data_IF_182896734744
#
_entry.id   IF_182896734744
#
_cell.length_a   1.000
_cell.length_b   1.000
_cell.length_c   1.000
_cell.angle_alpha   90.00
_cell.angle_beta   90.00
_cell.angle_gamma   90.00
#
_symmetry.space_group_name_H-M   'P 1'
#
loop_
_entity.id
_entity.type
_entity.pdbx_description
1 polymer ?
#
# COMPACT_ATOMS: atom_id res chain seq x y z
N UNK A 1 -13.33 -2.23 16.88
CA UNK A 1 -13.41 -3.42 16.01
C UNK A 1 -14.72 -4.19 15.46
N UNK A 2 -14.97 -4.39 14.56
CA UNK A 2 -15.83 -5.59 14.61
C UNK A 2 -15.58 -6.72 14.47
N UNK A 3 -15.87 -7.43 15.76
CA UNK A 3 -15.46 -9.11 16.58
C UNK A 3 -15.76 -10.13 15.12
N UNK A 4 -16.43 -9.44 14.21
CA UNK A 4 -17.42 -10.59 12.93
C UNK A 4 -16.62 -10.52 11.89
N UNK A 5 -15.23 -9.63 12.02
CA UNK A 5 -14.51 -9.81 10.95
C UNK A 5 -13.61 -10.71 10.52
N UNK A 6 -13.28 -11.07 9.65
CA UNK A 6 -12.22 -12.46 9.29
C UNK A 6 -10.39 -11.85 9.38
N UNK A 7 -10.56 -10.98 9.97
CA UNK A 7 -9.71 -10.01 10.56
C UNK A 7 -9.45 -10.07 11.99
N UNK A 8 -10.44 -10.62 12.49
CA UNK A 8 -10.08 -10.94 13.68
C UNK A 8 -9.65 -11.65 14.25
N UNK A 9 -8.42 -11.62 15.19
CA UNK A 9 -7.45 -12.31 15.77
C UNK A 9 -7.80 -12.49 17.10
N UNK A 10 -8.48 -13.30 17.72
CA UNK A 10 -8.74 -13.72 19.32
C UNK A 10 -7.66 -13.90 19.56
N UNK A 11 -7.58 -13.50 21.03
CA UNK A 11 -6.12 -13.79 21.66
C UNK A 11 -6.66 -14.75 22.99
N UNK A 12 -7.84 -15.34 23.09
CA UNK A 12 -8.55 -16.31 24.52
C UNK A 12 -7.44 -17.24 24.38
N UNK A 13 -6.78 -18.15 23.42
CA UNK A 13 -6.11 -19.34 23.88
C UNK A 13 -4.60 -18.82 24.04
N UNK A 14 -4.20 -17.38 23.77
CA UNK A 14 -2.84 -17.13 24.57
C UNK A 14 -2.15 -16.55 25.52
N UNK A 15 -1.62 -17.54 26.24
CA UNK A 15 -1.37 -17.53 27.51
C UNK A 15 -0.50 -16.28 27.53
N UNK A 16 -1.22 -15.27 28.77
CA UNK A 16 -0.14 -14.13 29.33
C UNK A 16 0.66 -14.46 29.58
N UNK A 17 2.06 -15.34 29.94
CA UNK A 17 2.82 -15.77 29.91
C UNK A 17 3.80 -15.27 29.18
N UNK A 18 4.61 -14.33 29.19
CA UNK A 18 5.65 -14.01 28.45
C UNK A 18 6.29 -14.77 27.41
N UNK A 19 6.50 -14.78 26.08
CA UNK A 19 7.04 -16.07 25.19
C UNK A 19 5.89 -16.80 24.99
N UNK A 20 4.81 -17.04 25.12
CA UNK A 20 4.05 -17.65 25.18
C UNK A 20 3.44 -17.14 23.26
N UNK A 21 3.07 -18.90 22.71
CA UNK A 21 2.84 -18.17 21.24
C UNK A 21 1.92 -18.86 21.06
N UNK A 22 0.98 -18.51 19.88
CA UNK A 22 -0.24 -19.24 18.72
C UNK A 22 -0.32 -19.06 17.98
N UNK A 23 -0.32 -19.95 16.91
CA UNK A 23 -0.73 -19.72 15.40
C UNK A 23 -2.25 -18.81 14.38
N UNK A 24 -1.87 -17.91 13.97
CA UNK A 24 -2.98 -17.05 13.62
C UNK A 24 -2.90 -17.22 12.12
N UNK A 25 -2.18 -18.05 11.53
CA UNK A 25 -2.68 -18.45 10.19
C UNK A 25 -4.38 -18.85 9.92
N UNK A 26 -4.67 -18.25 8.64
CA UNK A 26 -5.72 -17.82 7.81
C UNK A 26 -5.88 -17.84 6.02
N UNK A 27 -6.86 -18.10 5.95
CA UNK A 27 -7.33 -17.83 4.60
C UNK A 27 -8.40 -16.68 4.01
N UNK A 28 -7.95 -15.49 4.03
CA UNK A 28 -9.60 -14.58 3.78
C UNK A 28 -9.41 -14.09 2.37
N UNK A 29 -10.57 -13.62 1.98
CA UNK A 29 -10.79 -12.63 0.95
C UNK A 29 -10.32 -11.35 0.88
N UNK A 30 -10.07 -10.81 0.36
CA UNK A 30 -9.47 -9.27 0.54
C UNK A 30 -10.72 -8.09 0.53
N UNK A 31 -10.21 -7.07 0.85
CA UNK A 31 -11.25 -5.82 1.50
C UNK A 31 -11.17 -5.18 0.13
N UNK A 32 -12.52 -4.55 -0.19
CA UNK A 32 -12.32 -3.40 -0.97
C UNK A 32 -11.17 -2.41 -1.01
N UNK A 33 -10.88 -1.75 -1.58
CA UNK A 33 -9.70 -0.64 -1.71
C UNK A 33 -8.18 -1.35 -1.21
N UNK A 34 -7.72 -2.24 -1.20
CA UNK A 34 -6.10 -3.00 -0.87
C UNK A 34 -5.63 -2.21 -1.78
N UNK A 35 -4.92 -1.25 -2.09
CA UNK A 35 -3.78 -1.30 -3.12
C UNK A 35 -3.85 0.46 -3.52
N UNK A 36 -3.17 1.10 -4.65
CA UNK A 36 -2.67 1.96 -4.48
C UNK A 36 -3.53 2.13 -6.07
N UNK A 37 -3.71 3.45 -6.94
CA UNK A 37 -4.50 3.45 -8.19
C UNK A 37 -4.47 2.96 -9.10
N UNK A 38 -3.53 2.89 -9.56
CA UNK A 38 -3.04 1.37 -10.98
C UNK A 38 -2.68 0.85 -10.50
N UNK A 39 -2.48 -0.29 -8.99
CA UNK A 39 -2.13 -1.50 -8.73
C UNK A 39 -2.52 -2.36 -7.75
N UNK A 40 -3.10 -2.90 -7.28
CA UNK A 40 -3.59 -3.20 -5.84
C UNK A 40 -4.38 -5.11 -6.08
N UNK A 41 -4.34 -5.31 -4.88
CA UNK A 41 -5.13 -6.91 -4.45
C UNK A 41 -6.61 -6.75 -5.03
N UNK A 42 -6.90 -7.49 -5.84
CA UNK A 42 -8.86 -7.48 -6.42
C UNK A 42 -9.01 -7.42 -5.29
N UNK A 43 -10.50 -7.01 -5.25
CA UNK A 43 -11.51 -7.08 -4.05
C UNK A 43 -11.89 -9.16 -4.03
N UNK A 44 -12.00 -9.35 -3.31
CA UNK A 44 -12.27 -10.93 -3.00
C UNK A 44 -11.48 -11.77 -3.21
N UNK A 45 -9.72 -11.24 -3.87
CA UNK A 45 -8.75 -12.47 -4.07
C UNK A 45 -8.55 -12.83 -2.36
N UNK A 46 -8.06 -14.12 -2.34
CA UNK A 46 -7.11 -14.67 -1.66
C UNK A 46 -6.08 -14.30 -0.82
N UNK A 47 -6.22 -14.01 0.07
CA UNK A 47 -4.95 -13.50 1.21
C UNK A 47 -4.73 -14.80 1.59
N UNK A 48 -3.96 -15.26 2.10
CA UNK A 48 -3.16 -16.31 2.50
C UNK A 48 -1.96 -15.45 3.65
N UNK A 49 -2.40 -15.66 4.67
CA UNK A 49 -2.05 -15.43 5.71
C UNK A 49 -1.38 -16.12 6.64
N UNK A 50 -0.07 -16.16 7.11
CA UNK A 50 0.40 -17.09 7.96
C UNK A 50 1.14 -16.20 9.09
N UNK A 51 0.76 -16.50 9.91
CA UNK A 51 1.35 -15.46 11.21
C UNK A 51 1.34 -16.47 12.47
N UNK A 52 2.57 -16.13 13.84
CA UNK A 52 2.03 -16.23 15.18
C UNK A 52 2.09 -15.15 15.43
N UNK A 53 0.88 -15.23 17.01
CA UNK A 53 1.30 -13.94 17.54
C UNK A 53 1.67 -14.48 18.66
N UNK A 54 2.45 -13.46 19.68
CA UNK A 54 3.54 -13.64 20.43
C UNK A 54 3.00 -12.82 21.79
N UNK A 55 3.02 -13.08 23.07
CA UNK A 55 2.98 -12.29 24.04
C UNK A 55 3.97 -12.16 24.83
N UNK A 56 4.42 -10.68 24.71
CA UNK A 56 5.54 -9.80 25.29
C UNK A 56 5.04 -8.90 26.22
N UNK A 57 5.98 -8.51 26.93
CA UNK A 57 5.55 -7.61 28.31
C UNK A 57 4.23 -6.29 27.98
N UNK A 58 4.69 -5.79 26.69
CA UNK A 58 4.10 -4.89 26.27
C UNK A 58 2.84 -4.48 26.10
N UNK A 59 2.67 -6.12 25.03
CA UNK A 59 1.33 -6.48 24.23
C UNK A 59 1.59 -7.74 23.47
N UNK A 60 0.67 -7.87 22.28
CA UNK A 60 1.37 -9.31 21.24
C UNK A 60 1.97 -8.52 20.00
N UNK A 61 3.41 -9.87 19.99
CA UNK A 61 3.73 -9.28 18.87
C UNK A 61 3.40 -10.26 17.48
N UNK A 62 3.06 -9.62 16.79
CA UNK A 62 2.32 -10.51 15.40
C UNK A 62 3.60 -10.18 14.29
N UNK A 63 4.23 -11.66 13.89
CA UNK A 63 5.26 -11.91 13.61
C UNK A 63 4.76 -13.11 12.17
N UNK A 64 5.04 -13.22 10.61
CA UNK A 64 5.53 -13.80 10.03
C UNK A 64 4.93 -13.64 8.35
N UNK A 65 4.01 -13.82 7.27
CA UNK A 65 4.21 -13.36 6.02
C UNK A 65 2.43 -13.06 5.76
N UNK A 66 2.28 -12.25 4.59
CA UNK A 66 1.00 -12.12 4.37
C UNK A 66 1.66 -12.79 2.22
N UNK A 67 0.84 -14.04 1.48
CA UNK A 67 0.84 -13.70 -0.01
C UNK A 67 -0.61 -13.36 -0.20
N UNK A 68 -0.60 -12.44 -1.32
CA UNK A 68 -1.91 -11.66 -1.85
C UNK A 68 -1.35 -11.47 -3.58
N UNK A 69 -2.59 -11.87 -4.31
CA UNK A 69 -2.87 -11.52 -5.88
C UNK A 69 -2.71 -10.18 -6.37
N UNK A 70 -2.30 -9.97 -6.90
CA UNK A 70 -2.21 -8.45 -7.58
C UNK A 70 -2.69 -8.46 -8.80
N UNK A 71 -3.54 -7.43 -9.01
CA UNK A 71 -3.36 -6.90 -10.34
C UNK A 71 -4.00 -5.42 -10.25
N UNK A 72 -3.15 -4.45 -12.27
CA UNK A 72 -3.45 -3.51 -11.88
C UNK A 72 -2.91 -3.10 -13.79
N UNK A 73 -2.52 -2.05 -13.89
CA UNK A 73 -2.34 -1.52 -15.31
C UNK A 73 -0.62 -0.80 -15.01
N UNK A 74 -0.32 -1.63 -16.62
CA UNK A 74 1.32 -0.96 -16.25
C UNK A 74 1.49 1.12 -16.97
N UNK A 75 1.79 1.58 -15.89
CA UNK A 75 2.17 3.15 -15.77
C UNK A 75 2.07 3.91 -17.25
N UNK A 76 3.47 2.63 -18.23
CA UNK A 76 3.34 3.93 -19.36
C UNK A 76 2.52 2.98 -20.46
N UNK A 77 2.05 1.75 -20.61
CA UNK A 77 1.46 1.11 -22.12
C UNK A 77 0.37 0.82 -21.96
N UNK A 78 -0.71 1.01 -20.74
CA UNK A 78 -1.67 0.70 -19.85
C UNK A 78 -2.19 -0.76 -19.67
N UNK A 79 -1.14 -1.47 -20.27
CA UNK A 79 -1.48 -3.52 -20.44
C UNK A 79 -1.74 -3.79 -18.79
N UNK A 80 -2.65 -4.75 -18.43
CA UNK A 80 -2.68 -5.51 -17.79
C UNK A 80 -1.07 -6.19 -17.30
N UNK A 81 -1.40 -6.17 -15.68
CA UNK A 81 -0.28 -6.75 -14.57
C UNK A 81 -1.26 -7.31 -14.03
N UNK A 82 -0.70 -8.63 -13.61
CA UNK A 82 -1.42 -9.61 -12.67
C UNK A 82 0.02 -10.18 -12.18
N UNK A 83 0.46 -10.42 -11.07
CA UNK A 83 1.28 -10.91 -10.16
C UNK A 83 0.95 -11.70 -8.56
N UNK A 84 1.94 -11.87 -7.75
CA UNK A 84 1.52 -11.88 -6.54
C UNK A 84 2.52 -11.34 -5.32
N UNK A 85 2.41 -10.70 -4.74
CA UNK A 85 3.43 -10.50 -3.37
C UNK A 85 3.39 -11.33 -2.03
N UNK A 86 4.77 -11.66 -1.61
CA UNK A 86 4.78 -12.36 -0.35
C UNK A 86 5.63 -11.21 0.66
N UNK A 87 5.29 -10.92 1.26
CA UNK A 87 5.37 -9.80 2.44
C UNK A 87 5.37 -10.11 4.01
N UNK A 88 6.67 -10.49 4.52
CA UNK A 88 7.13 -10.61 6.14
C UNK A 88 5.68 -9.48 6.91
N UNK A 89 5.51 -9.72 7.70
CA UNK A 89 4.79 -9.12 8.93
C UNK A 89 5.70 -9.03 10.30
N UNK A 90 5.67 -8.24 10.62
CA UNK A 90 6.15 -7.65 12.14
C UNK A 90 5.81 -6.72 12.81
N UNK A 91 4.88 -6.77 13.50
CA UNK A 91 3.79 -5.74 14.44
C UNK A 91 3.65 -5.78 15.90
N UNK A 92 3.58 -4.90 16.31
CA UNK A 92 3.58 -4.99 18.07
C UNK A 92 2.19 -4.29 18.05
N UNK A 93 1.20 -4.79 18.46
CA UNK A 93 0.13 -4.60 19.16
C UNK A 93 0.44 -4.33 20.67
N UNK A 94 0.16 -3.03 21.44
CA UNK A 94 0.21 -2.80 22.53
C UNK A 94 -0.89 -3.23 23.50
N UNK A 95 -0.98 -3.32 24.57
CA UNK A 95 -1.91 -3.54 25.51
C UNK A 95 -2.24 -2.55 25.80
N UNK A 96 -3.76 -2.00 25.89
CA UNK A 96 -4.13 -0.51 26.29
C UNK A 96 -3.71 0.29 27.38
N UNK A 97 -2.92 -0.25 28.34
CA UNK A 97 -2.77 0.53 29.80
C UNK A 97 -1.38 0.61 29.08
N UNK A 98 -0.51 -0.09 28.40
CA UNK A 98 0.86 0.19 27.56
C UNK A 98 0.66 1.28 27.03
N UNK A 99 0.12 1.52 26.06
CA UNK A 99 0.13 2.54 25.22
C UNK A 99 -0.27 3.47 25.83
N UNK A 100 -1.35 4.09 27.19
CA UNK A 100 -1.80 5.12 27.49
C UNK A 100 -0.31 5.68 28.05
N UNK A 101 0.34 4.29 29.35
CA UNK A 101 1.44 4.76 30.25
C UNK A 101 2.56 5.84 29.04
N UNK A 102 2.78 4.82 27.75
CA UNK A 102 4.09 6.02 26.81
C UNK A 102 3.46 6.84 26.45
N UNK A 103 2.09 7.39 26.10
CA UNK A 103 1.63 8.64 25.74
C UNK A 103 1.66 9.56 26.80
N UNK A 104 1.72 8.92 28.12
CA UNK A 104 1.42 9.60 29.74
C UNK A 104 3.36 10.27 29.57
N UNK A 105 4.50 9.68 29.36
CA UNK A 105 5.89 9.53 29.04
C UNK A 105 6.30 10.64 27.62
N UNK A 106 5.25 10.92 27.06
CA UNK A 106 5.91 11.93 26.06
C UNK A 106 5.67 11.06 24.81
N UNK A 107 5.62 9.44 25.16
CA UNK A 107 5.83 9.35 23.35
C UNK A 107 4.36 9.57 22.91
N UNK A 108 4.29 10.35 21.62
CA UNK A 108 3.26 10.90 20.23
C UNK A 108 3.04 9.56 19.93
N UNK A 109 4.01 8.77 19.06
CA UNK A 109 3.96 8.08 18.21
C UNK A 109 3.32 6.62 18.71
N UNK A 110 3.36 6.02 20.42
CA UNK A 110 2.37 5.65 20.69
C UNK A 110 0.97 5.38 20.94
N UNK A 111 0.64 6.85 20.18
CA UNK A 111 -1.04 7.43 20.58
C UNK A 111 -1.44 6.49 19.21
N UNK A 112 -0.96 6.33 17.82
CA UNK A 112 -0.83 5.26 16.59
C UNK A 112 -0.57 4.41 16.55
N UNK A 113 -0.06 3.72 17.46
CA UNK A 113 0.38 2.22 17.05
C UNK A 113 -0.92 1.37 17.64
N UNK A 114 -0.96 -0.11 16.72
CA UNK A 114 -2.34 -0.94 17.32
C UNK A 114 -2.42 -1.21 18.34
N UNK A 115 -3.60 -1.64 18.91
CA UNK A 115 -3.68 -1.68 20.35
C UNK A 115 -4.65 -3.07 20.32
N UNK A 116 -4.64 -3.47 21.08
CA UNK A 116 -5.53 -4.93 21.95
C UNK A 116 -7.01 -4.58 22.64
N UNK A 117 -7.74 -4.48 21.79
CA UNK A 117 -9.12 -4.35 21.30
C UNK A 117 -10.21 -5.72 22.15
N UNK A 118 -10.11 -5.89 23.47
CA UNK A 118 -10.97 -6.96 24.05
C UNK A 118 -10.81 -8.21 23.71
N UNK A 119 -9.71 -8.82 24.16
CA UNK A 119 -9.18 -9.74 23.87
C UNK A 119 -9.17 -10.08 22.48
N UNK A 120 -9.25 -9.00 21.59
CA UNK A 120 -9.10 -9.51 20.27
C UNK A 120 -7.73 -8.66 19.51
N UNK A 121 -7.15 -8.71 18.56
CA UNK A 121 -6.03 -7.93 17.60
C UNK A 121 -7.31 -7.95 15.95
N UNK A 122 -7.01 -6.55 15.57
CA UNK A 122 -7.26 -6.62 14.62
C UNK A 122 -6.49 -6.67 13.58
N UNK A 123 -6.27 -7.51 12.09
CA UNK A 123 -5.07 -8.04 11.73
C UNK A 123 -5.50 -7.23 10.22
N UNK A 124 -6.48 -6.70 9.48
CA UNK A 124 -6.26 -5.47 8.55
C UNK A 124 -5.46 -4.36 8.68
N UNK A 125 -5.69 -3.35 9.25
CA UNK A 125 -4.57 -2.76 9.01
C UNK A 125 -2.98 -2.74 8.91
N UNK A 126 -2.49 -4.05 9.61
CA UNK A 126 -1.20 -4.61 9.53
C UNK A 126 -1.12 -5.54 8.59
N UNK A 127 -2.26 -6.04 7.80
CA UNK A 127 -2.11 -7.17 6.73
C UNK A 127 -2.25 -6.05 5.57
N UNK A 128 -3.03 -4.66 5.54
CA UNK A 128 -3.43 -3.65 4.64
C UNK A 128 -1.91 -3.14 4.24
N UNK A 129 -1.39 -2.60 5.26
CA UNK A 129 0.28 -1.88 5.09
C UNK A 129 0.87 -2.70 4.64
N UNK A 130 1.18 -4.06 5.33
CA UNK A 130 2.26 -4.77 4.68
C UNK A 130 1.97 -5.16 3.06
N UNK A 131 1.13 -5.07 2.68
CA UNK A 131 1.10 -5.30 1.10
C UNK A 131 0.82 -4.20 0.63
N UNK A 132 0.19 -2.86 0.87
CA UNK A 132 0.11 -1.98 -0.06
C UNK A 132 1.22 -1.40 0.05
N UNK A 133 2.32 -1.32 1.30
CA UNK A 133 3.64 -0.68 0.90
C UNK A 133 4.49 -1.11 0.37
N UNK A 134 4.45 -2.43 -0.29
CA UNK A 134 5.29 -3.32 -0.87
C UNK A 134 4.55 -3.16 -2.77
N UNK A 135 3.86 -2.57 -2.63
CA UNK A 135 3.48 -1.97 -4.20
C UNK A 135 3.81 -1.26 -5.35
N UNK A 136 4.76 -1.30 -6.20
CA UNK A 136 4.99 -0.08 -6.67
C UNK A 136 4.59 0.67 -7.30
N UNK A 137 4.72 2.15 -6.74
CA UNK A 137 3.42 3.77 -6.71
C UNK A 137 3.88 3.91 -8.44
N UNK A 138 4.88 3.14 -9.52
CA UNK A 138 4.93 3.27 -10.99
C UNK A 138 4.81 1.91 -11.24
N UNK A 139 4.07 1.35 -11.33
CA UNK A 139 3.69 -0.44 -11.57
C UNK A 139 3.95 -0.36 -13.43
N UNK A 140 4.99 -1.37 -13.86
CA UNK A 140 5.44 -1.51 -15.27
C UNK A 140 5.29 -3.17 -15.71
N UNK A 141 4.95 -3.13 -16.57
CA UNK A 141 4.69 -4.82 -17.30
C UNK A 141 6.09 -4.96 -17.41
N UNK A 142 7.19 -4.43 -17.84
CA UNK A 142 8.79 -4.64 -18.10
C UNK A 142 9.37 -3.30 -17.86
N UNK A 143 10.80 -3.99 -17.01
CA UNK A 143 11.62 -2.95 -17.03
C UNK A 143 11.73 -1.71 -17.32
N UNK A 144 11.61 -2.36 -19.09
CA UNK A 144 12.50 -1.01 -20.39
C UNK A 144 10.62 -0.85 -20.71
N UNK A 145 9.53 -0.86 -20.56
CA UNK A 145 8.32 -0.57 -21.48
C UNK A 145 8.90 0.64 -21.93
N UNK A 146 8.64 0.75 -23.38
CA UNK A 146 8.28 2.10 -23.80
C UNK A 146 7.07 2.98 -23.80
N UNK A 147 6.12 1.77 -23.28
CA UNK A 147 4.75 2.76 -23.69
C UNK A 147 4.24 3.04 -24.68
N UNK A 148 3.70 3.82 -24.67
CA UNK A 148 2.28 4.43 -25.81
C UNK A 148 3.12 5.88 -26.63
N UNK A 149 3.15 5.96 -28.10
CA UNK A 149 3.42 7.46 -28.67
C UNK A 149 2.97 8.38 -28.11
N UNK A 150 2.90 9.40 -27.48
CA UNK A 150 1.99 10.70 -27.59
C UNK A 150 1.23 10.88 -28.41
N UNK A 151 1.88 11.01 -29.59
CA UNK A 151 1.16 11.49 -31.11
C UNK A 151 0.53 10.98 -31.37
N UNK A 152 0.29 9.12 -31.24
CA UNK A 152 -0.74 8.39 -32.54
C UNK A 152 -1.31 7.69 -31.74
N UNK A 153 -1.03 7.42 -29.89
CA UNK A 153 -1.59 6.60 -29.06
C UNK A 153 -1.15 4.96 -29.18
N UNK A 154 -0.76 4.51 -30.28
CA UNK A 154 0.37 3.00 -30.37
C UNK A 154 1.34 2.87 -29.43
N UNK A 155 1.50 1.75 -29.29
CA UNK A 155 2.87 1.07 -28.51
C UNK A 155 3.76 1.42 -29.07
N UNK A 156 4.98 1.61 -28.34
CA UNK A 156 6.34 2.10 -29.22
C UNK A 156 6.87 0.70 -29.72
N UNK A 157 6.69 -0.29 -29.15
CA UNK A 157 7.11 -1.93 -29.96
C UNK A 157 6.53 -2.26 -30.89
N UNK A 158 5.18 -1.82 -31.16
CA UNK A 158 4.91 -1.89 -32.48
C UNK A 158 4.84 -0.66 -33.12
N UNK A 159 5.64 0.15 -33.24
CA UNK A 159 5.59 0.97 -34.07
C UNK A 159 7.43 0.78 -34.73
N UNK A 160 7.60 1.31 -35.88
CA UNK A 160 8.52 0.95 -37.25
C UNK A 160 9.95 1.80 -36.68
N UNK A 161 10.93 1.45 -36.90
CA UNK A 161 12.04 1.95 -36.10
C UNK A 161 12.34 3.47 -37.08
N UNK A 162 12.76 4.64 -36.39
CA UNK A 162 12.41 6.05 -36.43
C UNK A 162 10.68 7.23 -36.28
N UNK A 163 10.47 5.99 -36.51
CA UNK A 163 8.97 7.02 -36.43
C UNK A 163 8.44 7.86 -35.22
N UNK A 164 8.01 9.45 -36.13
CA UNK A 164 8.00 10.12 -35.72
C UNK A 164 6.88 10.79 -35.65
N UNK A 165 6.55 12.21 -35.03
CA UNK A 165 5.47 12.77 -35.73
C UNK A 165 5.88 14.00 -35.62
N UNK A 166 5.29 15.08 -37.44
CA UNK A 166 5.73 16.49 -36.67
C UNK A 166 5.23 16.95 -35.38
N UNK A 167 6.29 17.59 -34.72
CA UNK A 167 6.09 18.37 -33.64
C UNK A 167 4.68 19.56 -33.74
N UNK A 168 3.85 19.35 -33.05
CA UNK A 168 2.38 20.47 -33.45
C UNK A 168 3.23 21.86 -33.33
N UNK A 169 3.08 22.47 -34.19
CA UNK A 169 3.53 23.83 -35.06
C UNK A 169 3.60 24.79 -33.79
N UNK A 170 5.00 25.29 -33.39
CA UNK A 170 5.00 25.83 -32.04
C UNK A 170 4.01 26.74 -31.59
N UNK A 171 2.90 26.43 -30.39
CA UNK A 171 2.35 27.46 -30.06
C UNK A 171 2.45 28.22 -29.05
N UNK A 172 3.79 28.71 -29.24
CA UNK A 172 4.37 29.71 -28.54
C UNK A 172 4.50 28.66 -26.90
N UNK A 173 5.74 29.14 -26.56
CA UNK A 173 5.73 28.71 -24.60
C UNK A 173 4.92 29.41 -23.72
N UNK A 174 3.83 28.71 -23.50
CA UNK A 174 2.88 29.45 -22.36
C UNK A 174 3.37 30.19 -21.34
N UNK A 175 4.54 29.44 -20.97
CA UNK A 175 4.87 30.00 -19.94
C UNK A 175 5.79 31.22 -20.16
N UNK A 176 6.14 31.47 -20.92
CA UNK A 176 7.01 32.66 -21.53
C UNK A 176 5.82 33.81 -21.76
N UNK A 177 4.70 33.42 -22.06
CA UNK A 177 3.52 34.19 -22.89
C UNK A 177 2.57 34.86 -21.25
N UNK A 178 3.30 34.11 -20.16
CA UNK A 178 2.44 34.59 -18.56
C UNK A 178 3.45 35.30 -18.44
N UNK A 179 4.70 34.85 -18.14
CA UNK A 179 6.18 35.44 -18.15
C UNK A 179 5.84 37.14 -18.42
N UNK A 180 5.39 36.98 -19.47
CA UNK A 180 5.76 38.66 -20.32
C UNK A 180 4.47 39.51 -19.66
N UNK A 181 3.21 39.03 -19.31
CA UNK A 181 2.14 39.30 -18.76
C UNK A 181 2.35 39.76 -17.59
N UNK A 182 3.02 39.54 -16.66
CA UNK A 182 3.05 39.31 -15.14
C UNK A 182 4.06 40.26 -15.14
N UNK A 183 5.10 40.72 -15.95
CA UNK A 183 5.86 41.44 -16.30
C UNK A 183 5.33 42.97 -16.60
N UNK A 184 4.18 43.00 -17.74
CA UNK A 184 3.41 43.76 -17.91
C UNK A 184 2.74 44.31 -16.88
N UNK A 185 2.11 43.73 -16.11
CA UNK A 185 1.36 43.85 -14.76
C UNK A 185 2.33 44.58 -13.57
N UNK A 186 3.41 44.39 -13.20
CA UNK A 186 4.74 44.90 -12.67
C UNK A 186 4.83 46.31 -13.13
N UNK A 187 5.62 46.36 -14.38
CA UNK A 187 5.61 48.09 -15.31
C UNK A 187 4.46 49.13 -15.15
N UNK A 188 2.83 48.50 -15.18
CA UNK A 188 2.31 49.54 -14.83
C UNK A 188 1.17 50.08 -13.79
N UNK A 189 2.05 49.78 -12.54
CA UNK A 189 1.60 50.65 -11.15
C UNK A 189 3.03 50.84 -10.77
#
# INVERSE_FOLDING_TARGET
MDLRSPFAASLASLPHQEGARIPGSRRIPAPADMGLEMIGVPEGGDLDIDLELNSVSEGVYVSGSVRAPIAGNCARCLREIAGSVDEPIGELVLYPQRQAALVEEGDEEAGQMPVVDSDHIDLEPIVRDAVVLSLPFVPLCKGDCRGICPGCGQLWEDLPEGHAHEAPADRGDPLAALEARLRAEEEGE
#
